data_IF_203348085938
#
_entry.id   IF_203348085938
#
_cell.length_a   1.000
_cell.length_b   1.000
_cell.length_c   1.000
_cell.angle_alpha   90.00
_cell.angle_beta   90.00
_cell.angle_gamma   90.00
#
_symmetry.space_group_name_H-M   'P 1'
#
loop_
_entity.id
_entity.type
_entity.pdbx_description
1 polymer ?
#
# COMPACT_ATOMS: atom_id res chain seq x y z
N UNK A 1 -0.70 -7.17 -6.57
CA UNK A 1 0.76 -6.04 -7.14
C UNK A 1 0.35 -6.06 -8.37
N UNK A 2 0.66 -4.41 -8.58
CA UNK A 2 0.51 -3.43 -9.59
C UNK A 2 -0.32 -3.47 -10.48
N UNK A 3 -1.61 -3.45 -9.25
CA UNK A 3 -2.73 -3.08 -9.48
C UNK A 3 -3.23 -1.65 -10.06
N UNK A 4 -3.59 -1.28 -10.99
CA UNK A 4 -3.72 0.35 -11.16
C UNK A 4 -5.71 0.51 -11.15
N UNK A 5 -6.03 1.68 -11.65
CA UNK A 5 -7.71 1.82 -11.20
C UNK A 5 -8.28 1.19 -12.29
N UNK A 6 -8.20 0.05 -13.08
CA UNK A 6 -8.86 -0.80 -13.91
C UNK A 6 -9.88 -1.79 -13.03
N UNK A 7 -10.16 -1.24 -12.02
CA UNK A 7 -11.14 -2.02 -11.96
C UNK A 7 -12.57 -1.88 -11.69
N UNK A 8 -13.97 -2.15 -11.80
CA UNK A 8 -15.45 -1.76 -11.85
C UNK A 8 -15.82 -0.55 -11.05
N UNK A 9 -15.42 -0.74 -9.93
CA UNK A 9 -16.19 0.42 -9.39
C UNK A 9 -15.28 1.79 -9.11
N UNK A 10 -14.30 2.03 -10.09
CA UNK A 10 -13.38 3.03 -10.37
C UNK A 10 -13.07 3.74 -11.67
N UNK A 11 -14.16 2.45 -12.57
CA UNK A 11 -14.22 3.09 -14.16
C UNK A 11 -12.85 3.43 -15.14
N UNK A 12 -11.44 3.50 -14.35
CA UNK A 12 -10.01 3.94 -15.20
C UNK A 12 -10.00 3.42 -16.37
N UNK A 13 -10.72 2.24 -16.89
CA UNK A 13 -10.53 0.93 -18.11
C UNK A 13 -11.85 1.21 -19.14
N UNK A 14 -11.99 2.16 -20.30
CA UNK A 14 -13.02 2.11 -20.88
C UNK A 14 -13.79 0.87 -21.62
N UNK A 15 -12.88 -0.29 -21.08
CA UNK A 15 -14.14 -1.21 -21.48
C UNK A 15 -14.74 -1.91 -20.40
N UNK A 16 -15.29 -3.07 -19.97
CA UNK A 16 -15.80 -3.68 -18.94
C UNK A 16 -14.51 -4.56 -18.02
N UNK A 17 -14.48 -4.14 -17.01
CA UNK A 17 -13.68 -5.45 -16.35
C UNK A 17 -14.28 -5.93 -15.43
N UNK A 18 -13.81 -7.33 -15.67
CA UNK A 18 -15.38 -7.89 -14.12
C UNK A 18 -14.67 -8.15 -13.08
N UNK A 19 -14.92 -7.31 -11.86
CA UNK A 19 -14.21 -7.56 -10.76
C UNK A 19 -15.96 -7.10 -9.54
N UNK A 20 -16.57 -8.46 -9.39
CA UNK A 20 -17.79 -7.93 -8.97
C UNK A 20 -17.91 -8.25 -7.18
N UNK A 21 -16.72 -8.96 -6.61
CA UNK A 21 -16.36 -8.90 -4.97
C UNK A 21 -15.54 -7.60 -5.19
N UNK A 22 -15.15 -7.20 -5.52
CA UNK A 22 -14.25 -5.31 -5.78
C UNK A 22 -15.11 -4.71 -5.56
N UNK A 23 -16.18 -4.64 -6.35
CA UNK A 23 -17.54 -3.92 -6.30
C UNK A 23 -18.40 -3.56 -5.57
N UNK A 24 -18.29 -5.05 -4.96
CA UNK A 24 -19.02 -5.27 -3.51
C UNK A 24 -18.51 -4.92 -1.96
N UNK A 25 -17.43 -5.04 -1.99
CA UNK A 25 -16.41 -4.25 -1.27
C UNK A 25 -16.74 -3.05 -1.29
N UNK A 26 -16.59 -2.11 -2.26
CA UNK A 26 -16.65 -0.89 -2.60
C UNK A 26 -18.14 -0.06 -1.86
N UNK A 27 -19.10 -1.17 -2.32
CA UNK A 27 -20.41 -1.00 -2.04
C UNK A 27 -20.54 -0.76 -0.65
N UNK A 28 -20.06 -1.33 0.10
CA UNK A 28 -19.93 -1.62 1.73
C UNK A 28 -19.12 -1.24 2.67
N UNK A 29 -18.54 -0.13 1.45
CA UNK A 29 -17.66 0.88 2.24
C UNK A 29 -17.04 1.80 1.69
N UNK A 30 -16.05 2.82 2.05
CA UNK A 30 -15.86 3.88 1.54
C UNK A 30 -14.37 3.84 0.36
N UNK A 31 -14.80 4.28 -0.69
CA UNK A 31 -13.66 4.12 -1.82
C UNK A 31 -13.01 5.65 -1.58
N UNK A 32 -11.60 5.65 -1.83
CA UNK A 32 -10.79 6.82 -2.05
C UNK A 32 -10.88 6.76 -3.63
N UNK A 33 -11.13 7.19 -4.46
CA UNK A 33 -11.04 7.69 -5.76
C UNK A 33 -9.75 8.86 -6.07
N UNK A 34 -9.13 9.27 -5.61
CA UNK A 34 -8.12 10.08 -5.86
C UNK A 34 -6.78 9.91 -4.40
N UNK A 35 -6.41 8.32 -4.44
CA UNK A 35 -5.48 7.81 -3.69
C UNK A 35 -3.97 7.47 -4.79
N UNK A 36 -3.33 8.20 -4.15
CA UNK A 36 -1.96 8.11 -4.46
C UNK A 36 -0.61 7.09 -3.95
N UNK A 37 0.37 6.53 -4.56
CA UNK A 37 1.35 6.31 -4.26
C UNK A 37 2.35 7.44 -3.70
N UNK A 38 3.45 7.03 -2.87
CA UNK A 38 4.36 7.92 -2.63
C UNK A 38 5.42 7.26 -3.54
N UNK A 39 5.72 6.55 -4.56
CA UNK A 39 6.61 6.12 -5.27
C UNK A 39 6.12 4.98 -6.09
N UNK A 40 6.03 5.23 -7.38
CA UNK A 40 5.63 4.14 -8.34
C UNK A 40 6.41 2.92 -8.36
N UNK A 41 6.91 2.27 -7.26
CA UNK A 41 7.90 1.47 -7.70
C UNK A 41 7.37 0.53 -5.89
N UNK A 42 7.79 -0.39 -6.18
CA UNK A 42 7.85 -2.01 -5.10
C UNK A 42 7.98 -1.41 -3.77
N UNK A 43 9.37 -1.86 -3.41
CA UNK A 43 10.30 -1.17 -2.35
C UNK A 43 9.93 0.02 -1.50
N UNK A 44 10.05 1.13 -2.08
CA UNK A 44 10.04 2.56 -1.24
C UNK A 44 8.30 2.65 -0.99
N UNK A 45 7.41 2.14 -1.89
CA UNK A 45 5.83 2.30 -1.70
C UNK A 45 5.38 1.65 -0.77
N UNK A 46 5.88 0.61 -0.41
CA UNK A 46 5.42 -0.68 0.73
C UNK A 46 6.14 -0.03 1.74
N UNK A 47 7.54 -0.12 2.03
CA UNK A 47 8.19 0.87 2.94
C UNK A 47 7.82 1.90 3.05
N UNK A 48 7.02 2.91 2.38
CA UNK A 48 6.25 3.95 3.09
C UNK A 48 5.06 3.87 3.49
N UNK A 49 4.15 2.91 3.36
CA UNK A 49 2.67 2.39 3.79
C UNK A 49 3.21 1.86 5.02
N UNK A 50 3.86 0.45 5.06
CA UNK A 50 4.67 -0.11 6.35
C UNK A 50 4.80 0.97 7.42
N UNK A 51 5.71 1.85 6.75
CA UNK A 51 6.11 2.93 8.03
C UNK A 51 5.11 3.91 8.67
N UNK A 52 4.62 4.34 7.65
CA UNK A 52 4.31 6.41 7.90
C UNK A 52 5.15 7.45 6.77
N UNK A 53 6.32 6.79 6.72
CA UNK A 53 7.02 7.56 6.08
C UNK A 53 7.71 7.83 4.89
N UNK A 54 8.09 9.03 4.32
CA UNK A 54 8.37 8.92 2.42
C UNK A 54 9.54 8.69 2.44
N UNK A 55 9.49 8.27 1.44
CA UNK A 55 11.02 7.69 0.30
C UNK A 55 12.14 8.58 0.63
N UNK A 56 12.45 9.42 1.06
CA UNK A 56 13.12 11.03 1.25
C UNK A 56 13.17 11.22 3.01
N UNK A 57 12.55 10.74 3.69
CA UNK A 57 12.76 10.07 5.06
C UNK A 57 13.05 8.53 5.04
N UNK A 58 13.31 7.36 3.92
CA UNK A 58 13.65 6.29 4.76
C UNK A 58 15.10 5.90 4.07
N UNK A 59 15.24 6.93 2.70
CA UNK A 59 16.43 6.56 2.25
C UNK A 59 16.01 5.44 1.28
N UNK A 60 14.83 4.60 0.99
CA UNK A 60 14.28 3.69 -0.27
C UNK A 60 14.12 4.58 -1.20
N UNK A 61 14.60 3.69 -2.31
CA UNK A 61 14.17 4.98 -3.67
C UNK A 61 14.26 3.56 -4.92
N UNK A 62 14.64 2.51 -4.50
CA UNK A 62 14.84 1.28 -5.57
C UNK A 62 14.12 -0.05 -5.01
N UNK A 63 14.19 -0.84 -5.20
CA UNK A 63 14.02 -2.37 -5.15
C UNK A 63 15.68 -3.15 -4.93
N UNK A 64 16.74 -2.42 -4.73
CA UNK A 64 17.57 -3.17 -4.40
C UNK A 64 17.99 -3.10 -3.12
N UNK A 65 17.23 -2.37 -2.22
CA UNK A 65 17.67 -1.94 -0.57
C UNK A 65 16.44 -2.42 -0.10
N UNK A 66 16.83 -2.78 1.12
CA UNK A 66 15.99 -3.20 2.41
C UNK A 66 16.57 -1.76 3.22
N UNK A 67 14.94 -1.11 4.01
CA UNK A 67 15.06 -0.19 4.95
C UNK A 67 15.60 -0.52 6.39
N UNK A 68 15.67 -1.64 7.09
CA UNK A 68 15.86 -1.75 8.10
C UNK A 68 17.32 -1.55 8.68
N UNK A 69 18.26 -2.25 7.45
CA UNK A 69 19.93 -1.56 7.80
C UNK A 69 19.61 -0.26 7.92
N UNK A 70 19.04 0.88 7.58
CA UNK A 70 19.46 2.63 7.44
C UNK A 70 18.61 2.72 8.59
N UNK A 71 17.09 1.51 8.85
CA UNK A 71 16.06 2.07 10.32
C UNK A 71 15.98 1.41 11.04
N UNK A 72 17.02 0.93 12.04
CA UNK A 72 16.81 -0.51 12.45
C UNK A 72 15.91 -0.44 13.61
N UNK A 73 15.57 0.85 14.36
CA UNK A 73 14.54 1.08 15.61
C UNK A 73 13.06 1.09 14.60
N UNK A 74 12.94 1.49 13.28
CA UNK A 74 11.70 1.94 12.95
C UNK A 74 10.34 0.52 13.35
N UNK A 75 9.74 1.09 13.45
CA UNK A 75 8.08 0.17 13.77
C UNK A 75 7.16 0.59 12.85
N UNK A 76 7.06 -0.89 11.89
CA UNK A 76 6.03 -1.34 11.26
C UNK A 76 4.61 -1.61 11.67
N UNK A 77 3.64 -1.18 10.98
CA UNK A 77 2.50 -1.02 11.46
C UNK A 77 1.67 -2.52 11.60
N UNK A 78 2.77 -4.03 10.87
CA UNK A 78 2.34 -5.19 11.68
C UNK A 78 3.47 -5.13 13.09
N UNK A 79 4.45 -4.56 13.21
CA UNK A 79 4.87 -4.97 14.70
C UNK A 79 3.94 -3.89 15.58
N UNK A 80 3.29 -2.93 15.55
CA UNK A 80 2.85 -1.89 15.97
C UNK A 80 1.41 -2.73 16.61
N UNK A 81 0.69 -3.23 15.61
CA UNK A 81 -0.29 -4.28 16.10
C UNK A 81 0.02 -5.49 16.98
N UNK A 82 1.40 -6.46 16.58
CA UNK A 82 1.73 -7.39 17.59
C UNK A 82 2.20 -6.71 18.77
N UNK A 83 3.01 -5.84 19.35
CA UNK A 83 2.95 -5.12 20.09
C UNK A 83 1.76 -4.77 21.18
N UNK A 84 0.62 -4.67 20.25
CA UNK A 84 -0.44 -3.83 20.67
C UNK A 84 -1.37 -5.53 20.97
N UNK A 85 -1.56 -6.73 21.12
CA UNK A 85 -1.83 -8.18 21.38
C UNK A 85 -2.63 -8.42 20.14
N UNK A 86 -2.40 -7.61 18.89
CA UNK A 86 -3.14 -8.57 17.49
C UNK A 86 -1.84 -9.78 17.31
N UNK A 87 -2.24 -10.71 16.62
CA UNK A 87 -1.95 -11.44 15.49
C UNK A 87 -1.74 -10.58 14.26
N UNK A 88 -0.29 -10.67 13.66
CA UNK A 88 -0.11 -9.72 12.68
C UNK A 88 0.58 -11.74 11.96
N UNK A 89 -0.03 -11.63 10.36
CA UNK A 89 0.54 -12.44 9.35
C UNK A 89 1.01 -11.52 8.45
#
# INVERSE_FOLDING_TARGET
>A
DDLNDWVGFLGGYPGRVHTPNLDRLAARGTAFTNAHCTAPVCCPSRTSVMSGLLPTSTGIYNNQHWWKPNLPELRTIPVHFRENGYHSV
#
